data_IF_723946024739
#
_entry.id   IF_723946024739
#
_cell.length_a   1.000
_cell.length_b   1.000
_cell.length_c   1.000
_cell.angle_alpha   90.00
_cell.angle_beta   90.00
_cell.angle_gamma   90.00
#
_symmetry.space_group_name_H-M   'P 1'
#
loop_
_entity.id
_entity.type
_entity.pdbx_description
1 polymer ?
#
# COMPACT_ATOMS: atom_id res chain seq x y z
N UNK A 1 9.63 11.38 -2.85
CA UNK A 1 8.85 10.95 -3.74
C UNK A 1 7.74 10.67 -2.81
N UNK A 2 6.82 10.99 -2.84
CA UNK A 2 5.65 10.41 -1.70
C UNK A 2 5.70 8.98 -1.96
N UNK A 3 5.94 8.50 -0.74
CA UNK A 3 5.73 7.02 -0.76
C UNK A 3 4.03 6.59 -0.89
N UNK A 4 3.49 5.50 -0.61
CA UNK A 4 2.19 5.41 -0.58
C UNK A 4 0.73 6.06 0.50
N UNK A 5 0.33 5.75 -0.39
CA UNK A 5 -1.61 6.94 -0.24
C UNK A 5 -1.37 7.05 0.74
N UNK A 6 -1.13 6.41 2.00
CA UNK A 6 -1.18 5.92 3.44
C UNK A 6 0.50 5.80 4.80
N UNK A 7 1.63 6.31 3.80
CA UNK A 7 2.83 7.05 4.53
C UNK A 7 2.93 8.31 4.54
N UNK A 8 3.11 8.78 5.91
CA UNK A 8 3.12 10.25 5.96
C UNK A 8 4.49 10.41 6.14
N UNK A 9 5.39 11.65 5.47
CA UNK A 9 6.51 11.62 5.71
C UNK A 9 6.45 13.10 7.32
N UNK A 10 7.11 13.18 8.16
CA UNK A 10 7.00 13.94 9.24
C UNK A 10 8.20 14.96 9.13
N UNK A 11 7.75 15.96 8.26
CA UNK A 11 8.96 17.06 8.54
C UNK A 11 9.67 17.23 9.14
N UNK A 12 9.17 17.41 10.91
CA UNK A 12 10.23 17.30 11.81
C UNK A 12 11.12 16.67 12.33
N UNK A 13 11.09 15.35 11.76
CA UNK A 13 11.82 14.08 12.46
C UNK A 13 12.68 13.38 10.94
N UNK A 14 12.18 13.69 9.42
CA UNK A 14 12.28 12.54 8.44
C UNK A 14 11.85 11.66 8.73
N UNK A 15 10.81 10.74 9.83
CA UNK A 15 10.27 10.04 9.86
C UNK A 15 9.33 9.47 8.99
N UNK A 16 8.67 8.60 8.22
CA UNK A 16 7.45 7.63 7.54
C UNK A 16 7.10 7.33 8.82
N UNK A 17 5.29 7.81 9.16
CA UNK A 17 4.19 7.16 9.51
C UNK A 17 3.52 6.12 8.93
N UNK A 18 2.90 5.16 9.21
CA UNK A 18 2.02 4.14 7.89
C UNK A 18 1.72 3.21 8.71
N UNK A 19 0.45 2.50 8.27
CA UNK A 19 -0.22 1.28 9.06
C UNK A 19 -0.33 -0.21 8.18
N UNK A 20 0.76 -0.90 9.34
CA UNK A 20 1.03 -2.30 8.18
C UNK A 20 0.08 -3.36 9.69
N UNK A 21 -0.87 -4.25 9.03
CA UNK A 21 -1.53 -5.51 10.01
C UNK A 21 -2.31 -4.57 10.85
N UNK A 22 -3.25 -3.79 10.81
CA UNK A 22 -3.88 -2.98 11.85
C UNK A 22 -2.95 -2.33 13.02
N UNK A 23 -1.24 -2.02 12.88
CA UNK A 23 -0.36 -1.43 13.60
C UNK A 23 0.25 -0.12 13.50
N UNK A 24 0.38 0.58 14.00
CA UNK A 24 1.08 1.45 13.06
C UNK A 24 2.88 1.60 13.87
N UNK A 25 3.40 2.27 12.61
CA UNK A 25 5.29 2.40 12.13
C UNK A 25 5.73 3.35 11.86
N UNK A 26 6.53 3.31 12.79
CA UNK A 26 7.73 4.55 12.32
C UNK A 26 8.95 4.30 11.79
N UNK A 27 9.26 4.70 10.71
CA UNK A 27 10.27 4.13 9.99
C UNK A 27 11.02 4.94 9.46
N UNK A 28 12.37 5.04 9.34
CA UNK A 28 13.45 5.72 8.94
C UNK A 28 14.21 4.96 8.39
N UNK A 29 15.02 5.54 7.19
CA UNK A 29 16.28 5.11 6.85
C UNK A 29 17.68 5.78 7.56
N UNK A 30 18.63 5.36 8.32
CA UNK A 30 19.50 6.31 9.07
C UNK A 30 20.28 6.83 7.70
N UNK A 31 20.72 6.01 7.05
CA UNK A 31 21.99 6.15 6.03
C UNK A 31 21.39 5.23 4.78
N UNK A 32 21.71 5.35 3.21
CA UNK A 32 21.90 4.31 2.10
C UNK A 32 21.99 3.37 1.99
N UNK A 33 23.30 2.85 2.60
CA UNK A 33 23.88 1.62 2.68
C UNK A 33 23.60 0.80 4.12
N UNK A 34 22.17 1.57 4.93
CA UNK A 34 21.75 0.86 5.90
C UNK A 34 20.63 0.47 5.89
N UNK A 35 20.24 -0.72 6.19
CA UNK A 35 18.66 -1.20 6.47
C UNK A 35 17.78 -0.09 6.82
N UNK A 36 16.41 0.06 6.32
CA UNK A 36 15.53 1.23 6.99
C UNK A 36 15.44 0.27 8.30
N UNK A 37 15.52 1.50 9.23
CA UNK A 37 15.89 1.48 10.87
C UNK A 37 14.00 1.81 11.44
N UNK A 38 13.84 0.95 12.46
CA UNK A 38 12.18 1.25 12.82
C UNK A 38 12.71 1.78 14.35
N UNK A 39 12.46 3.07 14.70
CA UNK A 39 12.01 4.04 15.43
C UNK A 39 10.92 3.09 16.43
N UNK A 40 9.88 3.31 16.32
CA UNK A 40 8.77 2.80 16.95
C UNK A 40 7.74 1.64 16.17
N UNK A 41 7.06 0.75 16.76
CA UNK A 41 5.75 0.21 16.82
C UNK A 41 5.09 0.29 18.30
N UNK A 42 3.45 0.61 18.45
CA UNK A 42 2.42 0.10 19.18
C UNK A 42 3.50 -1.02 19.75
N UNK A 43 4.93 -1.54 19.55
CA UNK A 43 5.46 -2.96 20.43
C UNK A 43 5.48 -2.40 22.08
N UNK A 44 5.21 -3.47 22.66
CA UNK A 44 5.85 -3.10 24.17
C UNK A 44 7.29 -3.24 24.40
N UNK A 45 7.86 -2.79 25.16
CA UNK A 45 9.35 -2.40 25.74
C UNK A 45 9.72 -4.15 25.42
N UNK A 46 9.44 -5.11 26.22
CA UNK A 46 9.76 -6.36 25.97
C UNK A 46 9.67 -6.76 24.66
N UNK A 47 8.93 -6.45 23.69
CA UNK A 47 9.02 -7.43 21.83
C UNK A 47 10.05 -6.37 21.56
N UNK A 48 10.44 -5.35 21.58
CA UNK A 48 11.34 -4.20 21.10
C UNK A 48 12.63 -5.24 21.34
N UNK A 49 13.25 -5.12 23.03
CA UNK A 49 13.97 -5.95 23.83
C UNK A 49 14.68 -7.09 23.02
N UNK A 50 13.63 -7.78 22.61
CA UNK A 50 14.28 -9.40 21.78
C UNK A 50 14.39 -9.20 20.44
N UNK A 51 14.42 -8.38 20.20
CA UNK A 51 14.68 -7.77 18.55
C UNK A 51 15.44 -7.51 18.06
N UNK A 52 16.90 -8.64 17.84
CA UNK A 52 17.78 -7.96 17.15
C UNK A 52 18.26 -8.24 15.48
N UNK A 53 16.50 -8.25 14.85
CA UNK A 53 16.07 -8.44 13.51
C UNK A 53 15.07 -7.29 13.21
N UNK A 54 14.59 -7.37 12.19
CA UNK A 54 13.65 -6.66 11.59
C UNK A 54 12.03 -7.54 11.77
N UNK A 55 11.12 -6.81 12.36
CA UNK A 55 9.77 -7.33 12.03
C UNK A 55 9.23 -7.95 11.12
N UNK A 56 9.09 -9.17 11.34
CA UNK A 56 8.53 -10.17 10.17
C UNK A 56 7.51 -9.61 9.21
N UNK A 57 6.16 -8.54 9.74
CA UNK A 57 5.14 -7.91 9.46
C UNK A 57 5.84 -6.48 8.22
N UNK A 58 6.95 -6.17 8.58
CA UNK A 58 8.03 -5.35 7.91
C UNK A 58 8.30 -5.88 6.96
N UNK A 59 9.68 -6.97 6.88
CA UNK A 59 10.21 -7.93 5.97
C UNK A 59 9.39 -8.34 4.90
N UNK A 60 7.78 -8.70 4.94
CA UNK A 60 6.79 -9.52 4.21
C UNK A 60 6.13 -8.24 3.51
N UNK A 61 6.16 -6.91 4.07
CA UNK A 61 5.51 -5.83 3.71
C UNK A 61 6.01 -4.92 2.91
N UNK A 62 7.85 -4.80 2.70
CA UNK A 62 8.52 -4.40 2.30
C UNK A 62 9.49 -5.27 1.07
N UNK A 63 9.16 -6.45 0.91
CA UNK A 63 9.87 -7.53 0.60
C UNK A 63 11.00 -7.46 0.54
N UNK A 64 11.68 -7.30 1.95
CA UNK A 64 13.07 -7.76 2.21
C UNK A 64 13.51 -8.88 2.51
N UNK A 65 12.82 -9.89 2.05
CA UNK A 65 13.39 -11.04 1.72
C UNK A 65 14.02 -11.32 0.20
N UNK A 66 13.38 -10.02 -1.08
CA UNK A 66 14.09 -10.10 -2.23
C UNK A 66 15.19 -9.60 -2.10
N UNK A 67 16.29 -10.07 -2.73
CA UNK A 67 17.56 -8.99 -3.12
C UNK A 67 17.47 -8.07 -4.27
N UNK A 68 17.40 -6.75 -4.28
CA UNK A 68 16.75 -6.40 -5.26
C UNK A 68 18.26 -6.14 -5.97
N UNK A 69 19.48 -6.16 -6.07
CA UNK A 69 21.12 -6.55 -6.79
C UNK A 69 21.15 -6.91 -7.90
N UNK A 70 20.75 -8.11 -7.52
CA UNK A 70 20.60 -9.29 -8.90
C UNK A 70 19.47 -9.09 -9.53
N UNK A 71 18.50 -8.73 -9.27
CA UNK A 71 17.44 -7.93 -10.03
C UNK A 71 17.66 -6.98 -11.30
N UNK A 72 17.98 -5.99 -10.59
CA UNK A 72 18.42 -4.98 -10.86
C UNK A 72 19.42 -5.18 -11.96
N UNK A 73 20.42 -6.06 -11.95
CA UNK A 73 21.68 -6.64 -12.56
C UNK A 73 20.82 -7.38 -13.87
N UNK A 74 20.19 -7.96 -13.67
CA UNK A 74 19.78 -9.18 -14.38
C UNK A 74 18.44 -7.98 -15.42
N UNK A 75 18.08 -7.26 -15.02
CA UNK A 75 17.02 -6.21 -15.89
C UNK A 75 17.98 -5.71 -16.76
N UNK A 76 18.96 -5.16 -15.95
CA UNK A 76 20.13 -4.15 -17.14
C UNK A 76 20.05 -4.74 -18.07
N UNK A 77 21.01 -6.18 -18.25
CA UNK A 77 21.77 -6.81 -19.09
C UNK A 77 20.64 -7.18 -19.74
N UNK A 78 19.22 -6.95 -19.84
CA UNK A 78 18.40 -7.27 -20.47
C UNK A 78 17.54 -6.22 -21.68
N UNK A 79 17.60 -4.99 -20.63
CA UNK A 79 17.12 -3.88 -21.38
C UNK A 79 18.02 -3.21 -21.69
N UNK A 80 19.01 -2.69 -22.85
CA UNK A 80 19.84 -1.70 -22.96
C UNK A 80 19.33 -0.19 -22.96
N UNK A 81 18.35 -0.25 -23.43
CA UNK A 81 17.80 1.43 -22.91
C UNK A 81 17.62 2.23 -21.38
N UNK A 82 17.20 0.63 -20.83
CA UNK A 82 16.89 1.04 -19.02
C UNK A 82 18.28 1.30 -18.92
N UNK A 83 19.38 0.39 -19.24
CA UNK A 83 20.93 0.55 -18.45
C UNK A 83 21.47 1.96 -19.04
N UNK A 84 20.97 2.36 -20.28
CA UNK A 84 21.62 3.81 -20.94
C UNK A 84 20.92 4.78 -19.86
N UNK A 85 19.70 4.50 -20.07
CA UNK A 85 18.92 5.79 -19.11
C UNK A 85 19.32 6.10 -17.82
N UNK A 86 19.25 4.72 -16.62
CA UNK A 86 20.24 4.83 -15.81
C UNK A 86 21.81 5.27 -15.57
N UNK A 87 21.90 4.88 -16.10
CA UNK A 87 23.66 5.44 -16.67
C UNK A 87 23.74 7.41 -16.94
N UNK A 88 23.01 7.74 -17.63
CA UNK A 88 22.79 9.43 -18.13
C UNK A 88 22.34 9.68 -16.80
N UNK A 89 21.72 9.12 -16.06
CA UNK A 89 21.28 9.83 -14.87
C UNK A 89 22.19 10.67 -13.76
N UNK A 90 21.49 12.07 -13.10
CA UNK A 90 22.53 12.54 -12.12
C UNK A 90 23.12 11.35 -10.86
N UNK A 91 24.34 11.12 -10.45
CA UNK A 91 24.40 10.19 -9.22
C UNK A 91 23.77 10.56 -8.08
N UNK A 92 23.26 11.82 -7.78
CA UNK A 92 22.17 12.03 -6.72
C UNK A 92 21.02 11.21 -7.29
N UNK A 93 20.58 11.10 -8.65
CA UNK A 93 19.42 10.39 -8.80
C UNK A 93 19.53 9.38 -9.34
N UNK A 94 20.69 8.43 -9.30
CA UNK A 94 20.56 7.06 -9.60
C UNK A 94 20.55 6.37 -8.35
N UNK A 95 21.09 7.18 -6.99
CA UNK A 95 20.66 7.11 -5.40
C UNK A 95 19.58 6.69 -4.84
N UNK A 96 18.81 7.79 -6.06
CA UNK A 96 17.39 7.35 -5.58
C UNK A 96 16.09 5.98 -5.59
N UNK A 97 16.83 5.70 -7.01
CA UNK A 97 16.25 5.12 -7.71
C UNK A 97 16.89 2.99 -7.14
N UNK A 98 17.88 3.43 -6.68
CA UNK A 98 18.59 1.43 -5.99
C UNK A 98 17.68 1.17 -5.15
N UNK A 99 17.15 1.95 -4.45
CA UNK A 99 16.08 1.20 -3.50
C UNK A 99 14.48 1.54 -3.66
N UNK A 100 13.97 1.10 -4.93
CA UNK A 100 12.75 1.10 -5.11
C UNK A 100 12.16 -0.44 -4.97
N UNK A 101 11.36 -0.59 -4.32
CA UNK A 101 10.49 -1.77 -3.75
C UNK A 101 9.32 -1.75 -4.17
N UNK A 102 8.61 -3.04 -4.66
CA UNK A 102 7.48 -2.91 -4.55
C UNK A 102 6.79 -3.64 -3.60
N UNK A 103 5.46 -2.81 -2.91
CA UNK A 103 5.41 -3.36 -1.75
C UNK A 103 4.27 -4.55 -1.87
N UNK A 104 4.29 -5.62 -0.86
CA UNK A 104 3.12 -6.29 -0.09
C UNK A 104 1.73 -5.80 0.14
N UNK A 105 1.06 -4.98 0.37
CA UNK A 105 0.12 -4.51 0.42
C UNK A 105 -1.09 -5.25 0.54
N UNK A 106 -2.08 -4.85 1.83
CA UNK A 106 -3.24 -5.78 1.67
C UNK A 106 -4.10 -5.02 0.90
N UNK A 107 -4.71 -6.34 0.41
CA UNK A 107 -5.70 -6.59 -1.20
C UNK A 107 -6.96 -5.43 -1.04
N UNK A 108 -7.70 -5.48 0.11
CA UNK A 108 -8.96 -4.62 -0.11
C UNK A 108 -8.22 -2.98 -0.10
N UNK A 109 -7.03 -2.38 0.94
CA UNK A 109 -6.45 -1.16 0.79
C UNK A 109 -6.42 -0.74 -0.70
N UNK A 110 -5.95 -1.78 -1.02
CA UNK A 110 -5.03 -2.11 -2.37
C UNK A 110 -5.96 -1.49 -3.68
N UNK A 111 -7.15 -2.59 -3.55
CA UNK A 111 -8.46 -2.45 -4.62
C UNK A 111 -8.74 -1.01 -4.35
N UNK A 112 -9.49 -0.78 -3.42
CA UNK A 112 -10.01 1.07 -2.61
C UNK A 112 -9.35 2.10 -3.37
N UNK A 113 -7.98 1.91 -2.83
CA UNK A 113 -6.90 2.98 -3.33
C UNK A 113 -6.82 2.95 -5.34
N UNK A 114 -6.57 1.83 -5.63
CA UNK A 114 -7.15 1.60 -7.37
C UNK A 114 -7.80 2.19 -8.11
N UNK A 115 -9.66 1.74 -7.39
CA UNK A 115 -10.40 2.19 -7.77
C UNK A 115 -10.62 4.43 -7.73
N UNK A 116 -10.00 4.59 -6.37
CA UNK A 116 -9.96 5.98 -5.85
C UNK A 116 -9.38 6.62 -7.15
N UNK A 117 -7.98 6.05 -7.65
CA UNK A 117 -7.13 6.29 -8.21
C UNK A 117 -7.64 6.77 -10.36
N UNK A 118 -8.80 6.07 -10.23
CA UNK A 118 -8.95 6.23 -11.43
C UNK A 118 -9.17 7.34 -12.14
N UNK A 119 -8.47 8.24 -13.30
CA UNK A 119 -8.68 9.30 -13.21
C UNK A 119 -8.27 10.80 -12.41
N UNK A 120 -7.20 10.06 -11.79
CA UNK A 120 -7.04 11.61 -10.41
C UNK A 120 -5.58 11.47 -10.17
N UNK A 121 -5.48 12.21 -9.09
CA UNK A 121 -3.82 12.75 -8.71
C UNK A 121 -3.31 12.25 -7.58
N UNK A 122 -2.06 11.99 -7.30
CA UNK A 122 -1.48 10.77 -6.26
C UNK A 122 -2.21 11.97 -5.02
N UNK A 123 -1.66 13.47 -5.24
CA UNK A 123 -2.11 14.20 -3.62
C UNK A 123 -3.61 13.79 -3.15
N UNK A 124 -4.52 13.96 -4.39
CA UNK A 124 -5.73 14.32 -4.14
C UNK A 124 -6.20 12.85 -3.78
N UNK A 125 -5.34 11.16 -4.04
CA UNK A 125 -6.08 10.34 -3.40
C UNK A 125 -5.61 9.95 -2.35
N UNK A 126 -4.33 10.23 -1.99
CA UNK A 126 -3.74 10.30 -0.50
C UNK A 126 -4.79 10.56 0.42
N UNK A 127 -5.05 12.41 -0.15
CA UNK A 127 -6.46 13.07 0.46
C UNK A 127 -7.46 12.13 1.06
N UNK A 128 -8.45 11.53 -0.18
CA UNK A 128 -9.26 10.86 -0.27
C UNK A 128 -9.41 9.47 0.56
N UNK A 129 -7.97 8.92 0.90
CA UNK A 129 -8.10 7.67 1.68
C UNK A 129 -7.93 7.88 3.22
N UNK A 130 -7.11 9.06 3.45
CA UNK A 130 -6.68 8.87 4.58
C UNK A 130 -8.32 9.44 5.16
N UNK A 131 -9.09 10.94 4.36
CA UNK A 131 -10.47 11.00 4.81
C UNK A 131 -11.23 9.35 4.78
N UNK A 132 -11.34 8.77 3.83
CA UNK A 132 -11.89 7.36 3.98
C UNK A 132 -11.61 6.55 5.23
N UNK A 133 -9.72 6.39 5.85
CA UNK A 133 -9.81 5.71 6.87
C UNK A 133 -10.03 6.20 8.23
N UNK A 134 -10.33 7.75 8.30
CA UNK A 134 -10.66 8.53 9.18
C UNK A 134 -11.96 8.70 9.45
N UNK A 135 -13.35 7.98 8.77
CA UNK A 135 -14.32 8.35 8.51
C UNK A 135 -14.70 6.79 9.12
N UNK A 136 -14.20 5.94 8.42
CA UNK A 136 -14.86 4.42 8.74
C UNK A 136 -14.17 3.37 9.37
N UNK A 137 -12.75 3.94 9.46
CA UNK A 137 -11.64 3.24 10.21
C UNK A 137 -11.72 3.15 11.49
N UNK A 138 -10.75 2.10 12.19
CA UNK A 138 -10.86 2.49 13.75
C UNK A 138 -9.69 3.45 14.46
N UNK A 139 -9.63 4.36 15.22
CA UNK A 139 -8.74 4.56 15.56
C UNK A 139 -7.53 3.76 16.49
N UNK A 140 -6.13 3.68 15.63
CA UNK A 140 -5.15 3.12 15.95
C UNK A 140 -4.26 3.21 17.29
N UNK A 141 -4.12 4.76 17.12
CA UNK A 141 -2.98 5.19 18.12
C UNK A 141 -3.27 6.89 18.15
N UNK A 142 -3.33 7.70 18.93
CA UNK A 142 -3.11 8.56 18.79
C UNK A 142 -1.33 8.52 19.18
N UNK A 143 -0.56 9.18 18.36
CA UNK A 143 0.87 9.46 18.32
C UNK A 143 0.97 10.52 19.65
N UNK A 144 1.47 9.88 20.00
CA UNK A 144 2.10 10.69 21.31
C UNK A 144 2.25 12.33 21.03
N UNK A 145 3.83 11.86 19.85
CA UNK A 145 4.10 13.02 19.30
C UNK A 145 3.79 13.32 17.58
N UNK A 146 2.94 13.07 17.33
CA UNK A 146 1.87 13.83 15.85
C UNK A 146 0.46 14.29 16.40
N UNK A 147 -0.20 15.68 15.95
CA UNK A 147 -0.94 16.15 16.09
C UNK A 147 -2.25 15.10 15.52
N UNK A 148 -2.09 14.64 14.56
CA UNK A 148 -2.43 13.48 14.02
C UNK A 148 -2.97 12.17 14.89
N UNK A 149 -4.38 11.66 14.56
CA UNK A 149 -5.05 10.54 14.87
C UNK A 149 -4.58 9.55 13.72
N UNK A 150 -3.69 8.29 14.06
CA UNK A 150 -3.26 7.21 13.04
C UNK A 150 -4.74 6.31 12.94
N UNK A 151 -5.64 6.49 11.58
CA UNK A 151 -6.85 4.94 11.79
C UNK A 151 -6.46 4.03 10.63
N UNK A 152 -7.43 2.90 11.31
CA UNK A 152 -6.97 1.43 10.60
C UNK A 152 -8.23 1.85 9.00
N UNK A 153 -7.00 0.55 8.08
CA UNK A 153 -7.84 0.69 6.96
C UNK A 153 -9.31 0.63 6.97
N UNK A 154 -10.59 0.82 6.60
CA UNK A 154 -11.89 0.76 7.02
C UNK A 154 -12.25 -0.87 6.26
N UNK A 155 -13.03 -1.87 7.32
CA UNK A 155 -13.39 -3.12 7.07
C UNK A 155 -14.24 -3.43 5.99
N UNK A 156 -14.27 -4.18 5.11
CA UNK A 156 -15.43 -4.14 3.63
C UNK A 156 -17.40 -4.31 4.33
N UNK A 157 -16.95 -4.75 5.62
CA UNK A 157 -18.37 -4.31 6.03
C UNK A 157 -18.50 -3.07 6.24
N UNK A 158 -17.44 -2.39 7.09
CA UNK A 158 -17.67 -0.73 6.93
C UNK A 158 -17.90 -0.08 5.96
N UNK A 159 -17.55 -0.54 4.60
CA UNK A 159 -17.81 0.05 3.22
C UNK A 159 -19.19 -0.32 2.44
N UNK A 160 -19.08 -1.70 2.88
CA UNK A 160 -20.48 -1.74 2.45
C UNK A 160 -21.82 -1.55 2.72
N UNK A 161 -21.69 -0.68 3.83
CA UNK A 161 -22.87 -0.53 4.17
C UNK A 161 -23.84 0.67 3.62
N UNK A 162 -24.98 0.22 4.13
CA UNK A 162 -26.16 1.25 2.85
C UNK A 162 -25.97 2.85 3.21
N UNK A 163 -25.98 3.67 2.57
CA UNK A 163 -26.27 5.28 2.25
C UNK A 163 -24.55 5.60 2.06
N UNK A 164 -23.57 4.71 2.36
CA UNK A 164 -22.11 5.21 2.21
C UNK A 164 -21.85 5.85 0.84
N UNK A 165 -22.61 5.91 -0.22
CA UNK A 165 -22.73 6.40 -1.61
C UNK A 165 -22.43 7.51 -1.30
N UNK A 166 -23.57 8.76 -0.59
CA UNK A 166 -24.13 9.91 -0.20
C UNK A 166 -22.80 10.39 0.45
N UNK A 167 -22.07 9.86 1.24
CA UNK A 167 -21.08 9.95 2.48
C UNK A 167 -19.53 10.45 1.75
N UNK A 168 -19.33 9.33 0.70
CA UNK A 168 -18.63 9.61 -0.09
C UNK A 168 -18.73 10.53 -1.14
N UNK A 169 -19.98 10.78 -1.50
CA UNK A 169 -19.75 11.64 -2.37
C UNK A 169 -19.41 13.22 -1.76
N UNK A 170 -19.86 13.49 -0.39
CA UNK A 170 -19.71 14.48 0.16
C UNK A 170 -18.22 14.88 0.58
N UNK A 171 -17.42 13.69 0.88
CA UNK A 171 -16.07 13.34 0.92
C UNK A 171 -15.22 13.74 -0.38
N UNK A 172 -15.68 13.92 -1.11
CA UNK A 172 -15.08 14.18 -2.82
C UNK A 172 -15.01 13.22 -2.99
N UNK A 173 -15.16 12.03 -3.55
CA UNK A 173 -14.72 11.29 -4.31
C UNK A 173 -15.39 10.63 -5.70
N UNK A 174 -16.30 12.07 -5.71
CA UNK A 174 -17.28 11.95 -6.94
C UNK A 174 -18.20 10.71 -7.46
N UNK A 175 -17.72 10.82 -8.63
CA UNK A 175 -18.15 9.28 -9.12
C UNK A 175 -17.97 7.68 -8.89
N UNK A 176 -17.05 8.09 -8.28
CA UNK A 176 -16.52 6.64 -7.35
C UNK A 176 -17.08 6.18 -6.09
N UNK A 177 -17.65 7.16 -5.32
CA UNK A 177 -18.86 7.05 -4.67
C UNK A 177 -19.28 6.08 -4.45
N UNK A 178 -19.90 5.44 -5.92
CA UNK A 178 -20.76 4.79 -5.98
C UNK A 178 -19.93 3.21 -6.45
N UNK A 179 -18.77 3.50 -6.41
CA UNK A 179 -17.92 1.75 -6.73
C UNK A 179 -17.50 1.22 -5.69
N UNK A 180 -16.78 2.42 -4.38
CA UNK A 180 -16.37 1.83 -3.68
C UNK A 180 -17.19 0.60 -2.27
N UNK A 181 -18.64 1.21 -1.98
CA UNK A 181 -19.66 0.27 -1.21
C UNK A 181 -19.94 -0.62 -2.07
N UNK A 182 -20.12 -0.57 -3.48
CA UNK A 182 -20.65 -1.44 -4.57
C UNK A 182 -19.34 -2.98 -4.75
N UNK A 183 -17.89 -2.55 -4.80
CA UNK A 183 -17.10 -3.32 -4.79
C UNK A 183 -16.64 -4.20 -3.60
N UNK A 184 -17.15 -3.41 -2.63
CA UNK A 184 -17.00 -4.00 -0.75
C UNK A 184 -18.00 -5.04 -0.92
N UNK A 185 -19.31 -4.47 -0.94
CA UNK A 185 -20.55 -5.89 -1.42
C UNK A 185 -20.20 -6.88 -1.98
N UNK A 186 -19.89 -6.80 -3.31
CA UNK A 186 -19.27 -7.68 -4.50
C UNK A 186 -18.09 -8.72 -3.51
N UNK A 187 -17.29 -8.29 -2.88
CA UNK A 187 -16.17 -8.82 -2.46
C UNK A 187 -16.18 -9.68 -1.41
N UNK A 188 -17.34 -9.31 -0.70
CA UNK A 188 -18.17 -9.81 0.99
C UNK A 188 -18.76 -10.77 -0.04
N UNK A 189 -20.21 -11.33 -0.97
CA UNK A 189 -21.11 -12.05 -1.66
C UNK A 189 -19.72 -13.03 -2.16
N UNK A 190 -18.12 -12.99 -2.50
CA UNK A 190 -17.89 -13.82 -3.17
C UNK A 190 -16.47 -14.35 -1.99
N UNK A 191 -17.01 -14.24 -0.64
CA UNK A 191 -15.99 -14.81 0.56
C UNK A 191 -15.00 -13.61 1.32
N UNK A 192 -15.61 -12.75 0.92
CA UNK A 192 -14.76 -11.32 2.00
C UNK A 192 -13.37 -11.03 1.41
N UNK A 193 -12.76 -11.06 2.51
CA UNK A 193 -11.39 -10.99 2.47
C UNK A 193 -10.50 -12.68 2.63
N UNK A 194 -11.07 -12.91 3.32
CA UNK A 194 -10.52 -14.41 2.63
C UNK A 194 -9.91 -14.81 1.12
N UNK A 195 -11.15 -14.94 0.67
CA UNK A 195 -11.14 -14.87 -0.80
C UNK A 195 -10.25 -14.13 -1.58
N UNK A 196 -10.23 -12.53 -1.10
CA UNK A 196 -8.95 -12.20 -1.72
C UNK A 196 -7.27 -12.60 -0.99
N UNK A 197 -7.16 -13.02 -0.03
CA UNK A 197 -6.42 -13.67 0.29
C UNK A 197 -5.83 -15.16 -0.64
N UNK A 198 -7.01 -15.85 -0.67
CA UNK A 198 -6.49 -16.97 -1.60
C UNK A 198 -5.95 -16.27 -2.59
N UNK A 199 -6.56 -15.26 -3.58
CA UNK A 199 -6.22 -15.15 -4.67
C UNK A 199 -4.89 -14.66 -5.02
N UNK A 200 -4.00 -14.88 -4.04
CA UNK A 200 -2.64 -14.57 -3.82
C UNK A 200 -1.90 -16.05 -4.33
N UNK A 201 -2.16 -17.30 -4.68
CA UNK A 201 -2.38 -18.11 -4.45
C UNK A 201 -2.91 -18.90 -5.50
N UNK A 202 -3.98 -18.53 -6.16
CA UNK A 202 -4.61 -19.04 -7.29
C UNK A 202 -3.97 -18.09 -8.70
N UNK A 203 -4.14 -19.23 -9.93
CA UNK A 203 -3.94 -18.70 -10.84
C UNK A 203 -3.96 -17.01 -11.60
N UNK A 204 -3.03 -16.48 -12.41
CA UNK A 204 -3.10 -14.97 -13.15
C UNK A 204 -4.31 -15.10 -13.43
N UNK A 205 -5.19 -15.94 -14.31
CA UNK A 205 -6.42 -15.75 -15.17
C UNK A 205 -7.03 -15.58 -14.15
N UNK A 206 -7.11 -16.59 -12.80
CA UNK A 206 -8.28 -16.25 -11.99
C UNK A 206 -8.24 -14.82 -11.61
N UNK A 207 -7.36 -14.69 -10.67
CA UNK A 207 -7.45 -13.53 -10.38
C UNK A 207 -7.52 -12.15 -11.16
N UNK A 208 -6.91 -12.42 -12.35
CA UNK A 208 -7.54 -10.90 -13.54
C UNK A 208 -9.17 -10.99 -13.33
N UNK A 209 -10.12 -12.17 -13.92
CA UNK A 209 -11.46 -12.75 -13.89
C UNK A 209 -12.23 -12.62 -12.75
N UNK A 210 -11.52 -12.54 -11.44
CA UNK A 210 -12.62 -11.82 -10.22
C UNK A 210 -12.08 -10.53 -10.37
N UNK A 211 -11.23 -9.44 -10.03
CA UNK A 211 -11.04 -8.22 -10.32
C UNK A 211 -11.79 -7.59 -11.61
N UNK A 212 -11.64 -8.37 -12.97
CA UNK A 212 -12.58 -7.77 -13.57
C UNK A 212 -14.26 -7.59 -13.28
N UNK A 213 -14.78 -8.31 -12.39
CA UNK A 213 -16.30 -8.51 -12.00
C UNK A 213 -16.49 -7.28 -11.11
N UNK A 214 -15.12 -6.49 -10.53
CA UNK A 214 -15.90 -5.56 -9.54
C UNK A 214 -16.06 -4.22 -10.22
N UNK A 215 -16.66 -3.32 -9.60
CA UNK A 215 -17.38 -2.26 -9.72
C UNK A 215 -15.88 -1.27 -9.92
N UNK A 216 -16.13 -0.12 -10.70
CA UNK A 216 -14.82 0.76 -10.80
C UNK A 216 -13.38 0.06 -11.18
N UNK A 217 -13.33 -0.99 -11.82
CA UNK A 217 -11.89 -2.00 -12.27
C UNK A 217 -12.23 -1.74 -13.56
N UNK A 218 -11.47 -0.53 -14.70
CA UNK A 218 -11.64 -1.23 -15.46
C UNK A 218 -9.88 -1.96 -16.03
N UNK A 219 -9.64 -2.42 -17.31
CA UNK A 219 -8.64 -3.20 -17.65
C UNK A 219 -7.45 -2.81 -17.46
N UNK A 220 -7.12 -1.11 -17.60
CA UNK A 220 -5.48 -1.04 -16.59
C UNK A 220 -5.70 -1.07 -15.37
N UNK A 221 -6.15 -0.83 -14.77
CA UNK A 221 -6.33 -0.79 -13.45
C UNK A 221 -6.10 -2.29 -12.51
N UNK A 222 -7.00 -3.18 -13.88
CA UNK A 222 -6.65 -4.79 -13.24
C UNK A 222 -5.53 -5.37 -13.81
N UNK A 223 -4.46 -5.15 -14.57
CA UNK A 223 -3.36 -5.70 -14.75
C UNK A 223 -2.43 -5.12 -13.49
N UNK A 224 -2.70 -4.09 -13.25
CA UNK A 224 -1.97 -3.43 -11.89
C UNK A 224 -2.25 -4.11 -10.94
N UNK A 225 -3.52 -4.31 -10.53
CA UNK A 225 -3.78 -5.45 -9.29
C UNK A 225 -3.77 -6.55 -9.35
N UNK A 226 -3.82 -7.12 -10.73
CA UNK A 226 -3.61 -8.68 -10.65
C UNK A 226 -2.23 -8.59 -10.57
N UNK A 227 -1.05 -8.30 -10.97
CA UNK A 227 0.34 -8.31 -10.74
C UNK A 227 0.93 -8.00 -8.80
N UNK A 228 0.16 -7.18 -8.61
CA UNK A 228 0.13 -6.95 -6.91
C UNK A 228 -0.58 -7.72 -5.78
N UNK A 229 -1.46 -8.30 -6.26
CA UNK A 229 -1.91 -9.74 -5.57
C UNK A 229 -1.16 -11.05 -6.03
N UNK A 230 -0.31 -11.14 -6.92
CA UNK A 230 0.23 -12.02 -7.33
C UNK A 230 1.87 -11.42 -7.33
N UNK A 231 2.56 -10.66 -6.24
CA UNK A 231 3.84 -10.84 -6.25
C UNK A 231 4.71 -11.84 -5.66
N UNK A 232 3.93 -12.99 -5.24
CA UNK A 232 4.31 -13.61 -4.55
C UNK A 232 4.58 -14.90 -5.88
N UNK A 233 4.19 -14.94 -6.93
CA UNK A 233 4.69 -15.56 -8.54
C UNK A 233 6.21 -15.17 -9.17
N UNK A 234 6.95 -14.35 -8.57
CA UNK A 234 7.80 -13.29 -9.33
C UNK A 234 8.77 -12.17 -8.10
#
# INVERSE_FOLDING_TARGET
MRPLFRWIELSSTGEFVGTISGRVWRVKQSNDNVPVCFHRSSLSDAELAAVGQIPEPLVNYFRLDVQLGPLMQSWLSRDPVLKQSLANLPLACFHRFHGIRLLRQDPVETIMAFITSANNNVPRITKLLLALSQRYGKALAQAADCDATVYSFPSLEALASPGNSDELRTLGFGYRANFIPAAAQQILAKGGVERLLELRNASYEETKTFLRKLPGIGNKVRRLLTFIIKLDEF
#
